data_IF_782268301579
#
_entry.id   IF_782268301579
#
_cell.length_a   1.000
_cell.length_b   1.000
_cell.length_c   1.000
_cell.angle_alpha   90.00
_cell.angle_beta   90.00
_cell.angle_gamma   90.00
#
_symmetry.space_group_name_H-M   'P 1'
#
loop_
_entity.id
_entity.type
_entity.pdbx_description
1 polymer ?
#
# COMPACT_ATOMS: atom_id res chain seq x y z
N UNK A 1 19.92 4.57 0.51
CA UNK A 1 18.99 3.62 1.70
C UNK A 1 17.46 3.12 1.11
N UNK A 2 16.88 2.00 1.46
CA UNK A 2 15.81 1.29 1.01
C UNK A 2 14.49 2.12 1.48
N UNK A 3 13.66 2.94 1.06
CA UNK A 3 12.80 3.61 1.17
C UNK A 3 12.07 3.97 0.39
N UNK A 4 10.52 3.85 0.60
CA UNK A 4 9.44 4.66 -0.17
C UNK A 4 9.29 5.81 -0.13
N UNK A 5 8.57 6.16 -0.59
CA UNK A 5 8.71 7.73 -1.33
C UNK A 5 7.87 8.85 0.00
N UNK A 6 8.00 9.48 0.58
CA UNK A 6 6.99 10.00 1.44
C UNK A 6 5.44 10.31 0.55
N UNK A 7 5.07 10.65 -0.76
CA UNK A 7 4.56 10.80 -1.51
C UNK A 7 3.68 9.34 -1.01
N UNK A 8 4.43 7.62 -1.30
CA UNK A 8 3.53 6.77 -0.77
C UNK A 8 2.93 6.83 0.67
N UNK A 9 3.99 6.78 1.52
CA UNK A 9 3.32 6.93 3.04
C UNK A 9 1.97 7.90 3.07
N UNK A 10 2.32 9.07 2.13
CA UNK A 10 1.14 9.93 2.51
C UNK A 10 -0.39 9.10 1.24
N UNK A 11 0.02 8.70 0.30
CA UNK A 11 -0.98 7.56 -0.57
C UNK A 11 -2.06 6.36 0.29
N UNK A 12 -1.00 5.86 1.20
CA UNK A 12 -1.78 4.70 2.02
C UNK A 12 -2.11 5.32 3.25
N UNK A 13 -2.00 6.35 3.82
CA UNK A 13 -2.34 7.27 4.93
C UNK A 13 -3.82 7.60 4.50
N UNK A 14 -3.75 8.42 3.28
CA UNK A 14 -5.08 9.11 2.99
C UNK A 14 -6.40 7.79 2.23
N UNK A 15 -5.83 6.83 1.19
CA UNK A 15 -6.45 5.89 1.00
C UNK A 15 -6.68 4.88 2.40
N UNK A 16 -6.64 4.81 3.79
CA UNK A 16 -6.90 3.48 4.67
C UNK A 16 -7.90 4.97 4.90
N UNK A 17 -8.02 6.12 5.23
CA UNK A 17 -8.91 7.32 5.43
C UNK A 17 -10.27 7.22 4.45
N UNK A 18 -9.90 7.11 3.38
CA UNK A 18 -11.11 6.90 2.49
C UNK A 18 -11.69 4.97 2.51
N UNK A 19 -10.96 4.26 3.22
CA UNK A 19 -11.09 3.15 3.57
C UNK A 19 -11.88 3.11 4.60
N UNK A 20 -12.08 3.77 5.70
CA UNK A 20 -12.90 3.88 6.90
C UNK A 20 -14.05 4.51 6.65
N UNK A 21 -14.01 5.48 5.44
CA UNK A 21 -15.27 6.19 5.11
C UNK A 21 -16.68 5.46 4.65
N UNK A 22 -16.08 4.04 4.21
CA UNK A 22 -17.19 3.07 4.23
C UNK A 22 -18.26 3.62 3.13
N UNK A 23 -18.03 3.50 1.98
CA UNK A 23 -18.55 4.50 0.45
C UNK A 23 -18.55 6.13 0.70
N UNK A 24 -18.49 6.35 1.72
CA UNK A 24 -18.78 8.40 1.63
C UNK A 24 -17.62 8.60 0.91
N UNK A 25 -18.05 9.34 0.55
CA UNK A 25 -16.87 10.55 -0.50
C UNK A 25 -15.91 11.25 1.01
N UNK A 26 -14.74 11.92 0.44
CA UNK A 26 -14.13 13.17 1.56
C UNK A 26 -13.49 13.75 0.69
N UNK A 27 -13.88 15.39 0.84
CA UNK A 27 -13.10 16.45 -0.03
C UNK A 27 -11.84 16.26 0.70
N UNK A 28 -10.63 17.21 -0.37
CA UNK A 28 -8.56 16.93 0.16
C UNK A 28 -9.03 17.60 1.36
N UNK A 29 -9.70 18.61 1.57
CA UNK A 29 -9.56 19.28 2.83
C UNK A 29 -9.69 18.62 4.21
N UNK A 30 -10.98 17.53 4.22
CA UNK A 30 -11.29 16.97 5.22
C UNK A 30 -10.45 15.61 5.22
N UNK A 31 -9.77 15.36 4.06
CA UNK A 31 -8.91 14.53 4.10
C UNK A 31 -7.61 14.36 4.54
N UNK A 32 -6.78 15.90 4.25
CA UNK A 32 -5.98 16.71 4.77
C UNK A 32 -6.05 16.39 6.33
N UNK A 33 -7.31 17.46 7.17
CA UNK A 33 -7.37 17.42 8.70
C UNK A 33 -7.35 16.22 9.07
N UNK A 34 -7.95 14.92 8.83
CA UNK A 34 -8.02 14.02 9.48
C UNK A 34 -6.44 12.84 9.45
N UNK A 35 -6.09 12.98 8.23
CA UNK A 35 -4.48 12.51 8.31
C UNK A 35 -3.67 13.09 8.54
N UNK A 36 -3.43 14.78 8.93
CA UNK A 36 -2.77 15.56 8.78
C UNK A 36 -1.54 15.65 7.59
N UNK A 37 -1.64 15.10 6.59
CA UNK A 37 -1.17 15.67 5.77
C UNK A 37 -1.64 17.27 4.62
N UNK A 38 -0.17 17.40 4.57
CA UNK A 38 -0.77 18.88 3.97
C UNK A 38 -1.37 18.74 2.90
N UNK A 39 -2.49 20.04 2.96
CA UNK A 39 -3.30 19.77 1.70
C UNK A 39 -2.38 20.23 0.00
N UNK A 40 -1.44 20.38 -0.08
CA UNK A 40 -0.33 20.43 -1.38
C UNK A 40 -0.30 19.15 -1.98
N UNK A 41 0.42 18.24 -0.75
CA UNK A 41 0.68 17.26 -0.65
C UNK A 41 -0.58 15.72 -0.81
N UNK A 42 -1.49 16.19 -0.33
CA UNK A 42 -3.22 15.42 -0.70
C UNK A 42 -3.39 15.49 -1.87
N UNK A 43 -3.20 16.76 -2.39
CA UNK A 43 -4.05 16.80 -3.73
C UNK A 43 -3.16 16.64 -4.39
N UNK A 44 -1.59 16.29 -4.43
CA UNK A 44 -0.68 15.72 -5.82
C UNK A 44 -1.33 14.16 -5.53
N UNK A 45 -0.83 13.58 -4.46
CA UNK A 45 -0.87 12.22 -4.43
C UNK A 45 -2.79 12.00 -5.00
N UNK A 46 -3.93 12.19 -4.26
CA UNK A 46 -5.20 12.21 -5.09
C UNK A 46 -5.13 12.01 -6.16
N UNK A 47 -4.43 12.91 -6.94
CA UNK A 47 -4.64 13.35 -8.61
C UNK A 47 -3.82 11.86 -9.13
N UNK A 48 -2.89 11.37 -8.51
CA UNK A 48 -1.96 10.49 -8.82
C UNK A 48 -2.69 9.13 -8.73
N UNK A 49 -3.39 8.64 -7.71
CA UNK A 49 -4.47 7.57 -7.49
C UNK A 49 -5.72 7.98 -8.10
N UNK A 50 -6.13 9.01 -9.12
CA UNK A 50 -6.88 9.29 -9.58
C UNK A 50 -6.52 8.80 -10.97
N UNK A 51 -5.70 9.27 -11.35
CA UNK A 51 -4.73 8.68 -12.88
C UNK A 51 -4.80 7.47 -12.32
N UNK A 52 -4.57 6.20 -11.74
CA UNK A 52 -4.29 5.31 -11.20
C UNK A 52 -5.56 4.86 -11.27
N UNK A 53 -6.64 5.18 -11.54
CA UNK A 53 -8.19 4.71 -10.80
C UNK A 53 -8.83 3.86 -9.86
N UNK A 54 -7.59 4.15 -8.99
CA UNK A 54 -7.77 3.61 -7.55
C UNK A 54 -8.80 4.62 -6.75
N UNK A 55 -8.71 6.29 -7.09
CA UNK A 55 -9.86 6.77 -6.59
C UNK A 55 -10.87 7.00 -7.70
N UNK A 56 -12.20 7.49 -7.18
CA UNK A 56 -13.10 8.19 -8.00
C UNK A 56 -13.45 9.66 -7.48
N UNK A 57 -13.68 10.54 -7.96
CA UNK A 57 -14.07 12.10 -8.37
C UNK A 57 -15.24 12.56 -8.37
N UNK A 58 -16.34 12.86 -7.04
CA UNK A 58 -17.39 13.30 -7.73
C UNK A 58 -17.80 14.91 -7.06
N UNK A 59 -18.33 15.89 -8.41
CA UNK A 59 -18.30 16.81 -8.03
C UNK A 59 -19.85 17.42 -7.67
N UNK A 60 -19.65 18.72 -6.54
CA UNK A 60 -20.91 19.18 -6.67
C UNK A 60 -20.70 19.28 -4.68
N UNK A 61 -21.86 19.99 -4.36
CA UNK A 61 -21.97 20.17 -2.75
C UNK A 61 -21.52 19.46 -1.35
N UNK A 62 -21.63 17.71 -1.74
CA UNK A 62 -21.33 16.59 -1.33
C UNK A 62 -20.03 15.84 -2.24
N UNK A 63 -19.46 16.34 -2.86
CA UNK A 63 -18.23 16.10 -4.06
C UNK A 63 -17.08 15.51 -3.26
N UNK A 64 -16.09 15.13 -3.25
CA UNK A 64 -14.72 14.21 -2.93
C UNK A 64 -14.26 13.49 -3.55
N UNK A 65 -13.55 13.09 -3.01
CA UNK A 65 -12.89 11.09 -3.26
C UNK A 65 -13.42 10.29 -3.10
N UNK A 66 -13.56 9.17 -3.29
CA UNK A 66 -14.13 8.08 -2.68
C UNK A 66 -12.99 6.72 -3.09
N UNK A 67 -13.25 5.71 -2.88
CA UNK A 67 -12.42 4.54 -3.63
C UNK A 67 -13.12 3.96 -4.64
N UNK A 68 -12.18 4.31 -6.00
CA UNK A 68 -12.84 3.28 -7.10
C UNK A 68 -13.54 2.02 -7.06
N UNK A 69 -13.26 0.94 -6.24
CA UNK A 69 -13.94 -0.43 -6.03
C UNK A 69 -12.96 -0.74 -4.11
N UNK A 70 -14.10 -1.91 -3.70
CA UNK A 70 -14.05 -2.05 -2.55
C UNK A 70 -12.41 -2.00 -1.94
N UNK A 71 -12.57 -1.92 -0.40
CA UNK A 71 -11.44 -1.67 -0.02
C UNK A 71 -10.33 -3.07 0.18
N UNK A 72 -10.96 -4.23 0.20
CA UNK A 72 -10.77 -5.76 -0.14
C UNK A 72 -10.35 -5.57 -1.64
N UNK A 73 -10.54 -5.40 -2.35
CA UNK A 73 -10.09 -5.50 -3.72
C UNK A 73 -8.88 -4.47 -4.33
N UNK A 74 -8.55 -3.37 -3.45
CA UNK A 74 -7.47 -2.80 -3.46
C UNK A 74 -6.18 -3.44 -2.87
N UNK A 75 -5.05 -3.90 -3.34
CA UNK A 75 -3.88 -4.33 -2.51
C UNK A 75 -3.23 -3.09 -2.49
N UNK A 76 -2.03 -3.10 -1.53
CA UNK A 76 -1.01 -2.48 -1.44
C UNK A 76 -0.01 -1.98 -2.49
N UNK A 77 0.22 -3.78 -3.01
CA UNK A 77 1.51 -3.31 -4.13
C UNK A 77 0.60 -2.21 -5.19
N UNK A 78 -0.62 -2.27 -6.01
CA UNK A 78 -1.37 -1.65 -6.97
C UNK A 78 -1.58 -0.38 -6.35
N UNK A 79 -1.45 0.20 -5.18
CA UNK A 79 -1.33 1.86 -4.69
C UNK A 79 0.20 1.88 -4.22
N UNK A 80 1.19 1.46 -4.47
CA UNK A 80 3.01 1.46 -3.99
C UNK A 80 2.81 1.75 -6.06
N UNK A 81 2.54 0.72 -6.75
CA UNK A 81 2.74 0.88 -8.16
C UNK A 81 2.01 1.81 -9.09
N UNK A 82 1.05 2.26 -7.98
CA UNK A 82 0.36 3.52 -9.17
C UNK A 82 1.01 5.02 -8.23
N UNK A 83 2.00 5.20 -7.27
CA UNK A 83 2.47 6.22 -6.94
C UNK A 83 4.21 6.42 -7.31
N UNK A 84 4.73 4.90 -7.18
CA UNK A 84 6.29 4.96 -7.38
C UNK A 84 6.73 3.97 -9.00
N UNK A 85 6.08 3.81 -9.23
CA UNK A 85 6.05 3.06 -10.60
C UNK A 85 6.24 1.33 -9.82
N UNK A 86 6.68 0.23 -11.05
CA UNK A 86 6.82 -1.03 -10.48
C UNK A 86 7.64 -1.29 -9.52
N UNK A 87 7.38 -2.41 -8.85
CA UNK A 87 7.82 -2.56 -7.69
C UNK A 87 9.31 -3.25 -7.62
N UNK A 88 10.43 -2.83 -7.67
CA UNK A 88 11.75 -3.39 -8.17
C UNK A 88 13.20 -2.76 -7.09
N UNK A 89 13.57 -3.40 -6.63
CA UNK A 89 14.75 -3.14 -5.99
C UNK A 89 16.23 -2.76 -7.00
N UNK A 90 16.11 -3.70 -7.76
CA UNK A 90 16.94 -3.54 -9.11
C UNK A 90 16.56 -3.91 -10.27
N UNK A 91 16.90 -3.22 -11.31
CA UNK A 91 16.89 -2.84 -12.74
C UNK A 91 16.29 -4.66 -13.08
N UNK A 92 17.29 -5.64 -13.09
CA UNK A 92 17.12 -6.91 -13.35
C UNK A 92 16.20 -7.38 -12.18
N UNK A 93 15.43 -6.88 -11.70
CA UNK A 93 13.77 -7.46 -10.60
C UNK A 93 12.63 -6.82 -11.07
N UNK A 94 12.57 -5.96 -12.84
CA UNK A 94 11.63 -5.57 -13.37
C UNK A 94 11.17 -6.99 -13.95
N UNK A 95 10.30 -7.67 -14.21
CA UNK A 95 9.55 -8.96 -14.90
C UNK A 95 9.13 -8.53 -15.90
N UNK A 96 8.34 -6.76 -15.83
CA UNK A 96 7.58 -6.35 -17.45
C UNK A 96 7.74 -4.98 -17.97
N UNK A 97 9.54 -4.50 -17.94
CA UNK A 97 9.58 -3.84 -18.68
C UNK A 97 11.16 -4.27 -19.89
N UNK A 98 11.73 -4.46 -21.05
CA UNK A 98 12.62 -4.42 -21.56
C UNK A 98 13.44 -3.25 -21.70
N UNK A 99 13.12 -1.92 -21.00
CA UNK A 99 13.16 -1.08 -21.45
C UNK A 99 14.92 -0.66 -21.03
N UNK A 100 15.50 -1.36 -20.15
CA UNK A 100 16.91 -0.99 -20.04
C UNK A 100 17.83 -2.33 -20.07
N UNK A 101 18.15 -3.08 -20.70
CA UNK A 101 19.20 -4.17 -20.47
C UNK A 101 20.19 -3.92 -19.02
N UNK A 102 20.27 -5.23 -18.09
CA UNK A 102 21.12 -4.51 -17.58
C UNK A 102 22.51 -4.85 -18.14
N UNK A 103 23.41 -3.69 -17.81
CA UNK A 103 24.70 -4.06 -18.08
C UNK A 103 25.61 -5.24 -18.18
N UNK A 104 25.27 -5.68 -16.54
CA UNK A 104 25.87 -6.89 -16.19
C UNK A 104 25.22 -8.05 -16.35
N UNK A 105 24.03 -8.44 -17.14
CA UNK A 105 23.22 -9.47 -17.14
C UNK A 105 24.21 -10.78 -17.26
N UNK A 106 25.07 -10.57 -18.43
CA UNK A 106 25.87 -11.76 -18.89
C UNK A 106 26.47 -12.37 -18.06
N UNK A 107 26.77 -11.72 -16.92
CA UNK A 107 28.22 -11.97 -15.66
C UNK A 107 27.98 -12.54 -14.52
N UNK A 108 26.43 -11.64 -14.32
CA UNK A 108 25.58 -11.33 -12.72
C UNK A 108 24.96 -12.78 -12.58
N UNK A 109 26.13 -13.76 -11.31
CA UNK A 109 25.16 -14.48 -10.50
C UNK A 109 24.18 -14.32 -10.16
N UNK A 110 24.62 -13.04 -9.78
CA UNK A 110 23.38 -12.74 -8.44
C UNK A 110 22.24 -12.17 -8.62
N UNK A 111 21.68 -12.32 -9.55
CA UNK A 111 20.49 -11.63 -10.41
C UNK A 111 19.38 -12.85 -9.90
N UNK A 112 19.76 -14.23 -9.85
CA UNK A 112 18.87 -14.97 -9.28
C UNK A 112 17.86 -14.49 -7.93
N UNK A 113 19.35 -14.54 -7.04
CA UNK A 113 18.61 -13.86 -5.59
C UNK A 113 17.94 -12.78 -5.80
N UNK A 114 18.38 -11.60 -6.21
CA UNK A 114 17.58 -10.67 -6.70
C UNK A 114 16.16 -10.33 -7.30
N UNK A 115 16.11 -11.18 -7.88
CA UNK A 115 14.63 -12.35 -8.64
C UNK A 115 13.75 -12.38 -7.37
N UNK A 116 14.67 -13.62 -6.76
CA UNK A 116 13.89 -14.23 -5.75
C UNK A 116 13.42 -12.77 -4.61
N UNK A 117 14.01 -11.98 -3.93
CA UNK A 117 13.92 -11.04 -2.97
C UNK A 117 13.07 -10.50 -3.23
N UNK A 118 13.01 -9.62 -4.78
CA UNK A 118 11.82 -8.89 -5.62
C UNK A 118 10.49 -9.40 -5.41
N UNK A 119 10.25 -10.51 -5.72
CA UNK A 119 9.03 -11.58 -5.78
C UNK A 119 9.01 -11.50 -4.10
N UNK A 120 9.40 -12.14 -3.42
CA UNK A 120 8.86 -12.15 -2.02
C UNK A 120 8.63 -10.45 -1.39
N UNK A 121 8.97 -10.02 -2.09
CA UNK A 121 8.30 -7.98 -1.49
C UNK A 121 7.17 -7.99 -2.54
N UNK A 122 6.71 -8.63 -3.71
CA UNK A 122 5.88 -8.33 -4.39
C UNK A 122 4.46 -8.86 -3.70
N UNK A 123 4.82 -10.46 -3.83
CA UNK A 123 4.30 -10.72 -2.59
C UNK A 123 3.56 -10.42 -1.43
N UNK A 124 4.22 -9.96 -0.53
CA UNK A 124 3.57 -9.24 0.80
C UNK A 124 3.18 -8.10 0.44
N UNK A 125 3.34 -7.03 -0.38
CA UNK A 125 2.59 -6.18 -0.65
C UNK A 125 1.18 -6.39 -1.27
N UNK A 126 1.44 -7.62 -2.25
CA UNK A 126 0.30 -8.04 -2.64
C UNK A 126 -1.22 -8.73 -2.10
N UNK A 127 -0.32 -9.59 -1.02
CA UNK A 127 -1.16 -9.90 -0.05
C UNK A 127 -2.26 -9.27 1.12
N UNK A 128 -1.73 -7.44 1.38
CA UNK A 128 -2.38 -6.55 2.05
C UNK A 128 -2.85 -6.26 0.82
N UNK A 129 -4.73 -5.98 1.76
CA UNK A 129 -5.41 -5.01 1.47
C UNK A 129 -5.62 -3.54 1.99
N UNK A 130 -6.53 -2.53 1.13
CA UNK A 130 -6.60 -1.37 2.26
C UNK A 130 -7.66 -1.74 3.76
N UNK A 131 -8.13 -2.30 3.14
CA UNK A 131 -9.45 -3.60 4.11
C UNK A 131 -8.63 -3.83 5.81
N UNK A 132 -6.94 -4.62 5.36
CA UNK A 132 -6.40 -5.19 6.04
C UNK A 132 -5.43 -3.75 6.81
N UNK A 133 -5.90 -2.35 6.30
CA UNK A 133 -4.75 -1.93 6.43
C UNK A 133 -5.57 -0.66 7.49
N UNK A 134 -7.30 -0.92 7.87
CA UNK A 134 -8.22 -0.17 8.36
C UNK A 134 -8.70 -0.81 10.33
N UNK A 135 -7.50 -1.90 10.33
CA UNK A 135 -7.83 -2.06 11.54
C UNK A 135 -6.22 -1.93 12.08
N UNK A 136 -5.95 -1.27 13.13
CA UNK A 136 -4.35 -1.49 13.73
C UNK A 136 -3.65 -2.92 13.78
N UNK A 137 -2.73 -2.85 12.77
CA UNK A 137 -1.57 -3.88 12.30
C UNK A 137 -1.76 -4.93 13.81
N UNK A 138 -1.95 -6.27 13.40
CA UNK A 138 -1.74 -7.16 14.18
C UNK A 138 -0.83 -7.46 15.00
N UNK A 139 -0.79 -7.53 16.33
CA UNK A 139 0.27 -7.26 17.08
C UNK A 139 1.05 -8.39 16.44
N UNK A 140 2.98 -7.93 15.21
CA UNK A 140 3.35 -8.91 15.38
C UNK A 140 3.86 -10.05 15.81
N UNK A 141 3.12 -11.37 15.78
CA UNK A 141 3.02 -12.47 16.95
C UNK A 141 4.83 -12.73 16.40
N UNK A 142 5.67 -13.16 17.79
CA UNK A 142 6.88 -13.24 17.92
C UNK A 142 7.53 -14.20 16.12
N UNK A 143 6.79 -15.12 15.26
CA UNK A 143 7.09 -15.11 13.91
C UNK A 143 7.31 -14.44 13.02
N UNK A 144 8.20 -12.83 13.09
CA UNK A 144 9.19 -12.99 11.87
C UNK A 144 10.34 -14.26 12.92
N UNK A 145 10.24 -14.45 13.79
CA UNK A 145 10.94 -16.38 14.12
C UNK A 145 11.11 -16.97 12.85
N UNK A 146 10.37 -16.88 11.68
CA UNK A 146 11.27 -17.47 10.46
C UNK A 146 10.38 -18.42 9.62
N UNK A 147 10.08 -17.30 8.44
CA UNK A 147 9.52 -17.73 7.10
C UNK A 147 8.43 -18.73 6.94
N UNK A 148 7.73 -18.57 8.15
CA UNK A 148 6.45 -19.80 8.69
C UNK A 148 5.08 -18.97 9.13
N UNK A 149 4.37 -18.80 8.43
CA UNK A 149 3.13 -18.12 8.63
C UNK A 149 2.00 -19.18 9.27
N UNK A 150 1.34 -19.52 9.53
CA UNK A 150 0.04 -19.90 10.65
C UNK A 150 0.17 -21.30 11.49
N UNK A 151 -0.42 -21.28 12.99
CA UNK A 151 -1.90 -20.86 12.68
C UNK A 151 -2.56 -20.90 14.66
N UNK A 152 -3.59 -20.43 15.01
CA UNK A 152 -4.28 -20.76 15.91
C UNK A 152 -4.18 -20.31 17.63
N UNK A 153 -5.71 -19.35 17.99
CA UNK A 153 -5.68 -18.97 19.19
C UNK A 153 -5.81 -19.72 20.33
N UNK A 154 -6.04 -19.34 21.42
CA UNK A 154 -7.53 -19.01 22.06
C UNK A 154 -7.76 -17.77 22.81
N UNK A 155 -9.25 -17.29 22.82
CA UNK A 155 -9.56 -16.51 23.25
C UNK A 155 -9.86 -16.71 24.87
N UNK A 156 -10.13 -14.86 25.74
CA UNK A 156 -10.89 -14.42 26.30
C UNK A 156 -10.26 -14.67 27.87
N UNK A 157 -9.68 -13.35 28.37
CA UNK A 157 -10.13 -13.52 29.86
C UNK A 157 -10.67 -12.16 30.36
N UNK A 158 -11.82 -12.56 30.62
CA UNK A 158 -13.09 -11.79 31.20
C UNK A 158 -13.08 -11.52 32.79
N UNK A 159 -12.64 -10.22 33.12
CA UNK A 159 -13.19 -9.89 34.22
C UNK A 159 -12.90 -9.65 35.96
N UNK A 160 -13.04 -9.09 36.93
CA UNK A 160 -12.57 -8.72 38.34
C UNK A 160 -11.82 -7.65 38.32
N UNK A 161 -12.42 -6.47 38.41
CA UNK A 161 -13.07 -5.94 39.01
C UNK A 161 -12.31 -6.83 41.21
N UNK A 162 -11.69 -5.36 41.60
CA UNK A 162 -11.76 -5.16 42.97
C UNK A 162 -10.74 -4.08 43.40
#
# INVERSE_FOLDING_TARGET
MLRMSKMTDYGIVLMTELARADGETRTTRELSARTRVALPSASKVLKGLLQAGLVVSHRGASGGYGLARPAEAISLAELVTALEGPVALTECGQHTSPAVPCELEAVCQVRGHWRLINQAIQEALGRLTLADLRAPAPRMPDRLVGLGLSSALPSSVTGVRS
#
